data_IF_003754378427
#
_entry.id   IF_003754378427
#
_cell.length_a   1.000
_cell.length_b   1.000
_cell.length_c   1.000
_cell.angle_alpha   90.00
_cell.angle_beta   90.00
_cell.angle_gamma   90.00
#
_symmetry.space_group_name_H-M   'P 1'
#
loop_
_entity.id
_entity.type
_entity.pdbx_description
1 polymer ?
#
# COMPACT_ATOMS: atom_id res chain seq x y z
N UNK A 1 -17.49 -25.54 32.69
CA UNK A 1 -16.35 -25.62 31.34
C UNK A 1 -17.15 -25.22 29.89
N UNK A 2 -17.33 -24.30 29.58
CA UNK A 2 -17.51 -23.77 28.26
C UNK A 2 -16.22 -24.05 27.22
N UNK A 3 -16.37 -24.74 26.60
CA UNK A 3 -15.11 -24.84 25.16
C UNK A 3 -15.87 -23.84 24.08
N UNK A 4 -14.46 -22.73 24.36
CA UNK A 4 -14.16 -21.79 23.71
C UNK A 4 -13.76 -22.32 22.55
N UNK A 5 -14.51 -22.58 21.32
CA UNK A 5 -14.25 -23.55 20.37
C UNK A 5 -13.44 -22.04 19.33
N UNK A 6 -11.88 -22.23 18.81
CA UNK A 6 -11.51 -21.48 18.10
C UNK A 6 -12.32 -20.88 16.93
N UNK A 7 -13.03 -19.69 17.10
CA UNK A 7 -13.90 -18.82 15.62
C UNK A 7 -12.39 -18.95 14.37
N UNK A 8 -13.37 -19.96 13.71
CA UNK A 8 -12.71 -20.27 12.38
C UNK A 8 -12.64 -18.90 12.04
N UNK A 9 -11.26 -18.02 11.66
CA UNK A 9 -11.11 -17.30 11.26
C UNK A 9 -10.95 -17.62 9.30
N UNK A 10 -11.73 -16.70 9.00
CA UNK A 10 -12.31 -16.84 7.16
C UNK A 10 -10.84 -15.91 7.16
N UNK A 11 -9.93 -17.04 6.29
CA UNK A 11 -8.38 -16.24 5.55
C UNK A 11 -9.01 -15.98 4.33
N UNK A 12 -8.65 -14.70 4.26
CA UNK A 12 -8.80 -14.16 3.39
C UNK A 12 -8.36 -14.46 2.40
N UNK A 13 -8.78 -15.61 1.57
CA UNK A 13 -7.83 -15.59 0.16
C UNK A 13 -7.79 -14.86 -1.19
N UNK A 14 -6.76 -14.31 -0.99
CA UNK A 14 -5.90 -13.08 -1.70
C UNK A 14 -6.22 -13.52 -3.36
N UNK A 15 -7.07 -13.07 -4.23
CA UNK A 15 -7.06 -13.14 -5.51
C UNK A 15 -5.82 -12.76 -6.12
N UNK A 16 -4.87 -13.90 -7.41
CA UNK A 16 -3.62 -13.66 -7.39
C UNK A 16 -3.30 -12.46 -8.21
N UNK A 17 -4.65 -11.94 -9.24
CA UNK A 17 -4.52 -10.57 -9.51
C UNK A 17 -4.32 -9.21 -8.60
N UNK A 18 -4.55 -9.39 -7.36
CA UNK A 18 -4.43 -8.56 -6.12
C UNK A 18 -3.15 -8.83 -5.28
N UNK A 19 -2.64 -10.57 -5.35
CA UNK A 19 -1.70 -10.36 -4.63
C UNK A 19 -0.69 -9.88 -5.86
N UNK A 20 -0.48 -9.95 -7.15
CA UNK A 20 0.29 -8.82 -8.11
C UNK A 20 0.46 -7.94 -8.26
N UNK A 21 -1.06 -7.05 -7.63
CA UNK A 21 -0.81 -5.78 -7.80
C UNK A 21 -0.21 -5.02 -6.70
N UNK A 22 0.28 -5.69 -5.25
CA UNK A 22 0.22 -5.47 -3.81
C UNK A 22 1.97 -5.70 -4.10
N UNK A 23 2.25 -6.82 -4.82
CA UNK A 23 3.70 -7.46 -5.37
C UNK A 23 4.16 -5.98 -6.10
N UNK A 24 3.49 -5.53 -7.25
CA UNK A 24 4.28 -4.56 -8.15
C UNK A 24 4.18 -3.35 -7.36
N UNK A 25 3.32 -3.11 -6.55
CA UNK A 25 3.20 -1.48 -5.58
C UNK A 25 4.18 -1.60 -4.91
N UNK A 26 4.87 -2.38 -4.05
CA UNK A 26 5.51 -3.07 -3.23
C UNK A 26 7.10 -2.81 -3.76
N UNK A 27 7.50 -3.72 -4.92
CA UNK A 27 8.48 -3.09 -5.92
C UNK A 27 8.56 -1.76 -6.46
N UNK A 28 7.66 -0.94 -6.46
CA UNK A 28 8.03 0.06 -7.00
C UNK A 28 8.33 1.31 -5.78
N UNK A 29 7.63 0.92 -4.85
CA UNK A 29 8.34 2.19 -4.13
C UNK A 29 9.63 1.85 -3.48
N UNK A 30 10.47 0.40 -3.15
CA UNK A 30 11.36 0.08 -3.43
C UNK A 30 12.52 0.71 -4.35
N UNK A 31 12.18 0.41 -5.42
CA UNK A 31 12.64 1.13 -7.09
C UNK A 31 12.70 2.39 -7.00
N UNK A 32 11.30 3.37 -6.54
CA UNK A 32 11.74 4.60 -6.60
C UNK A 32 12.60 5.08 -5.25
N UNK A 33 12.28 4.65 -4.41
CA UNK A 33 13.28 5.06 -3.08
C UNK A 33 14.95 5.08 -3.87
N UNK A 34 14.93 4.11 -4.63
CA UNK A 34 16.84 3.76 -5.39
C UNK A 34 16.96 5.11 -5.98
N UNK A 35 15.96 5.46 -6.98
CA UNK A 35 15.82 6.12 -8.19
C UNK A 35 15.70 8.02 -7.33
N UNK A 36 15.19 8.41 -6.90
CA UNK A 36 15.57 9.33 -5.79
C UNK A 36 16.70 9.87 -5.75
N UNK A 37 16.90 11.05 -6.36
CA UNK A 37 18.43 11.65 -5.65
C UNK A 37 18.09 12.56 -4.71
N UNK A 38 19.02 11.78 -3.91
CA UNK A 38 19.37 12.08 -2.22
C UNK A 38 19.89 13.62 -1.77
N UNK A 39 20.73 14.46 -2.79
CA UNK A 39 21.60 15.21 -2.81
C UNK A 39 20.22 16.63 -2.97
N UNK A 40 19.07 16.46 -3.33
CA UNK A 40 18.28 17.31 -3.80
C UNK A 40 17.20 17.75 -2.27
N UNK A 41 16.64 18.50 -2.01
CA UNK A 41 15.75 18.81 -0.66
C UNK A 41 14.18 18.24 -0.87
N UNK A 42 14.13 17.96 -2.27
CA UNK A 42 13.40 17.69 -2.62
C UNK A 42 12.86 16.07 -2.89
N UNK A 43 14.08 15.40 -3.42
CA UNK A 43 14.44 13.73 -3.30
C UNK A 43 14.56 13.32 -1.87
N UNK A 44 15.27 14.22 -0.83
CA UNK A 44 15.03 13.82 0.69
C UNK A 44 13.75 13.77 1.10
N UNK A 45 13.06 14.87 0.54
CA UNK A 45 11.69 14.94 1.13
C UNK A 45 10.61 13.33 0.97
N UNK A 46 10.87 13.59 -0.70
CA UNK A 46 10.54 12.07 -1.55
C UNK A 46 10.74 11.11 -1.37
N UNK A 47 11.95 11.00 -0.78
CA UNK A 47 12.69 9.59 0.08
C UNK A 47 11.64 9.52 1.59
N UNK A 48 12.12 10.14 1.95
CA UNK A 48 10.81 9.79 3.64
C UNK A 48 9.67 9.65 3.15
N UNK A 49 8.70 10.20 2.77
CA UNK A 49 7.84 9.71 2.38
C UNK A 49 7.53 8.37 1.66
N UNK A 50 8.08 7.92 1.30
CA UNK A 50 8.02 6.84 0.13
C UNK A 50 8.89 5.53 1.52
N UNK A 51 9.76 6.26 2.23
CA UNK A 51 9.88 5.14 3.50
C UNK A 51 8.47 4.92 4.36
N UNK A 52 7.78 5.70 4.49
CA UNK A 52 6.68 5.87 5.09
C UNK A 52 5.76 5.08 4.33
N UNK A 53 5.64 4.90 2.97
CA UNK A 53 4.81 4.18 2.25
C UNK A 53 5.14 2.61 2.32
N UNK A 54 6.44 2.16 2.37
CA UNK A 54 7.43 1.02 2.35
C UNK A 54 6.43 0.36 3.98
N UNK A 55 6.64 1.43 5.03
CA UNK A 55 5.95 0.56 6.14
C UNK A 55 4.81 0.52 6.01
N UNK A 56 3.98 1.16 5.52
CA UNK A 56 2.69 1.00 5.47
C UNK A 56 2.15 -0.23 4.64
N UNK A 57 3.02 -0.88 4.06
CA UNK A 57 2.64 -1.73 2.44
C UNK A 57 3.27 -3.00 3.48
N UNK A 58 4.60 -2.74 4.12
CA UNK A 58 4.80 -4.00 4.82
C UNK A 58 3.62 -4.13 6.00
N UNK A 59 2.79 -3.31 6.73
CA UNK A 59 2.15 -3.38 7.71
C UNK A 59 0.57 -4.31 7.09
N UNK A 60 0.26 -3.78 5.79
CA UNK A 60 -0.61 -4.57 5.06
C UNK A 60 0.10 -5.80 4.63
N UNK A 61 0.71 -6.03 4.30
CA UNK A 61 1.59 -7.41 3.87
C UNK A 61 1.69 -8.58 5.54
N UNK A 62 1.60 -7.83 6.69
CA UNK A 62 1.79 -8.45 7.34
C UNK A 62 0.56 -8.86 8.43
N UNK A 63 -0.30 -8.29 7.88
CA UNK A 63 -2.11 -8.17 8.29
C UNK A 63 -2.70 -9.03 7.65
N UNK A 64 -1.99 -9.08 5.89
CA UNK A 64 -2.27 -10.41 5.38
C UNK A 64 -1.45 -12.00 5.76
N UNK A 65 -0.44 -11.92 6.01
CA UNK A 65 0.10 -13.35 6.17
C UNK A 65 -0.09 -13.75 7.76
N UNK A 66 -0.83 -13.11 8.88
CA UNK A 66 -1.61 -12.57 10.41
C UNK A 66 -2.94 -13.61 10.45
N UNK A 67 -3.47 -13.55 8.84
CA UNK A 67 -5.00 -14.07 8.94
C UNK A 67 -5.30 -12.88 9.69
N UNK A 68 -5.50 -11.87 9.61
CA UNK A 68 -6.31 -10.40 10.43
C UNK A 68 -7.72 -10.73 9.51
N UNK A 69 -8.72 -10.18 10.73
CA UNK A 69 -10.19 -10.12 10.24
C UNK A 69 -10.03 -8.86 9.21
N UNK A 70 -10.89 -9.06 7.94
CA UNK A 70 -11.18 -8.28 6.61
C UNK A 70 -11.18 -7.06 7.16
N UNK A 71 -12.12 -6.18 8.14
CA UNK A 71 -12.09 -4.73 8.77
C UNK A 71 -10.30 -4.30 9.37
N UNK A 72 -9.16 -5.01 9.71
CA UNK A 72 -8.00 -5.09 9.71
C UNK A 72 -7.65 -4.22 8.63
N UNK A 73 -7.54 -5.72 8.00
CA UNK A 73 -7.07 -5.95 6.26
C UNK A 73 -7.62 -4.49 5.69
N UNK A 74 -8.49 -4.33 5.77
CA UNK A 74 -8.84 -2.84 5.23
C UNK A 74 -8.37 -1.21 5.72
N UNK A 75 -8.43 -1.71 6.49
CA UNK A 75 -8.14 -0.11 7.18
C UNK A 75 -6.43 -0.10 7.38
N UNK A 76 -5.48 -1.29 6.67
CA UNK A 76 -4.30 -1.05 6.63
C UNK A 76 -4.18 -1.07 5.00
N UNK A 77 -4.95 -1.28 3.90
CA UNK A 77 -4.94 -0.86 2.72
C UNK A 77 -5.35 0.62 2.46
N UNK A 78 -6.79 1.19 3.34
CA UNK A 78 -6.51 2.48 3.45
C UNK A 78 -5.42 3.26 3.56
N UNK A 79 -4.64 3.00 4.37
CA UNK A 79 -3.11 3.64 5.01
C UNK A 79 -2.35 3.76 3.80
N UNK A 80 -2.25 2.37 3.02
CA UNK A 80 -1.33 2.16 2.23
C UNK A 80 -2.41 3.33 1.20
N UNK A 81 -3.02 3.60 0.50
CA UNK A 81 -3.97 4.40 -0.22
C UNK A 81 -3.51 5.35 0.14
N UNK A 82 -3.83 6.27 1.34
CA UNK A 82 -3.65 7.42 1.83
C UNK A 82 -2.21 8.01 1.74
N UNK A 83 -1.23 7.18 2.05
CA UNK A 83 0.19 7.63 2.02
C UNK A 83 0.61 8.26 0.64
N UNK A 84 0.23 7.19 -0.23
CA UNK A 84 0.83 6.79 -1.68
C UNK A 84 0.34 8.41 -2.41
N UNK A 85 -1.48 8.33 -2.29
CA UNK A 85 -2.19 9.78 -2.84
C UNK A 85 -2.04 10.90 -2.07
N UNK A 86 -0.87 11.09 -0.98
CA UNK A 86 -0.52 12.24 -0.87
C UNK A 86 0.89 12.33 -1.02
N UNK A 87 1.93 11.56 -1.71
CA UNK A 87 3.09 11.22 -2.46
C UNK A 87 2.77 12.15 -3.75
N UNK A 88 1.65 11.40 -4.39
CA UNK A 88 1.44 11.64 -5.86
C UNK A 88 1.13 13.14 -5.96
N UNK A 89 -0.02 13.50 -5.01
CA UNK A 89 -0.36 14.63 -4.81
C UNK A 89 0.71 15.80 -4.75
N UNK A 90 1.49 15.34 -3.46
CA UNK A 90 2.75 16.38 -3.29
C UNK A 90 3.82 16.85 -4.36
N UNK A 91 3.72 15.47 -5.67
CA UNK A 91 4.42 15.60 -6.33
C UNK A 91 4.10 16.62 -7.66
N UNK A 92 2.75 16.22 -7.68
CA UNK A 92 1.94 16.85 -9.07
C UNK A 92 2.20 18.44 -9.59
N UNK A 93 2.72 18.88 -8.56
CA UNK A 93 3.11 20.48 -8.70
C UNK A 93 4.71 20.18 -8.51
N UNK A 94 5.44 19.34 -8.44
CA UNK A 94 7.17 19.57 -8.15
C UNK A 94 8.32 19.40 -9.12
N UNK A 95 9.05 19.82 -8.54
CA UNK A 95 10.77 19.45 -9.24
C UNK A 95 10.68 17.68 -9.58
N UNK A 96 10.06 17.25 -9.38
CA UNK A 96 10.49 15.58 -9.69
C UNK A 96 10.50 15.15 -11.63
N UNK A 97 11.37 14.54 -12.05
CA UNK A 97 11.34 14.35 -13.45
C UNK A 97 10.02 13.91 -14.08
N UNK A 98 8.97 13.60 -15.23
CA UNK A 98 8.56 12.95 -15.73
C UNK A 98 8.16 11.92 -15.22
N UNK A 99 9.49 10.95 -15.11
CA UNK A 99 9.19 9.15 -15.06
C UNK A 99 9.17 8.82 -13.61
N UNK A 100 10.12 9.40 -12.33
CA UNK A 100 9.35 10.08 -11.47
C UNK A 100 7.64 10.12 -11.10
N UNK A 101 7.40 11.09 -11.95
CA UNK A 101 5.64 11.40 -11.50
C UNK A 101 4.92 10.47 -12.20
N UNK A 102 4.89 9.89 -13.22
CA UNK A 102 4.35 8.66 -14.12
C UNK A 102 3.88 7.71 -13.21
N UNK A 103 5.72 7.27 -12.57
CA UNK A 103 5.99 5.76 -11.54
C UNK A 103 4.73 6.25 -10.05
N UNK A 104 4.92 7.52 -10.02
CA UNK A 104 4.14 8.09 -8.46
C UNK A 104 2.19 7.73 -8.89
N UNK A 105 1.80 8.17 -10.20
CA UNK A 105 0.39 8.39 -10.69
C UNK A 105 0.27 6.91 -10.57
N UNK A 106 1.02 6.06 -11.36
CA UNK A 106 0.86 4.18 -11.50
C UNK A 106 0.91 3.52 -10.09
N UNK A 107 1.68 3.85 -9.38
CA UNK A 107 1.55 3.64 -7.68
C UNK A 107 0.26 3.87 -7.09
N UNK A 108 0.00 5.32 -7.17
CA UNK A 108 -1.41 5.60 -7.08
C UNK A 108 -2.92 4.43 -7.42
N UNK A 109 -2.67 4.41 -8.57
CA UNK A 109 -3.82 3.31 -9.60
C UNK A 109 -3.50 1.93 -8.85
N UNK A 110 -2.27 1.40 -8.32
CA UNK A 110 -2.01 0.19 -7.79
C UNK A 110 -2.76 0.23 -6.55
N UNK A 111 -2.43 1.16 -5.88
CA UNK A 111 -3.02 1.12 -4.28
C UNK A 111 -4.44 1.27 -4.31
N UNK A 112 -5.34 2.51 -5.14
CA UNK A 112 -6.27 2.53 -5.24
C UNK A 112 -7.22 1.20 -5.73
N UNK A 113 -6.62 0.38 -6.29
CA UNK A 113 -7.01 -1.16 -6.98
C UNK A 113 -6.97 -1.89 -5.06
N UNK A 114 -5.97 -1.93 -4.74
CA UNK A 114 -6.12 -3.07 -4.12
C UNK A 114 -6.89 -2.48 -2.72
N UNK A 115 -6.82 -1.43 -2.66
CA UNK A 115 -8.31 -1.27 -1.57
C UNK A 115 -9.64 -1.15 -2.01
N UNK A 116 -9.45 -1.12 -2.86
CA UNK A 116 -11.11 -1.23 -3.52
C UNK A 116 -11.61 -2.38 -3.17
N UNK A 117 -10.32 -4.09 -3.31
CA UNK A 117 -10.65 -5.11 -3.00
C UNK A 117 -11.08 -5.13 -1.86
N UNK A 118 -10.20 -4.79 -0.84
CA UNK A 118 -10.74 -5.02 0.63
C UNK A 118 -11.48 -3.84 1.41
N UNK A 119 -11.83 -2.99 0.86
CA UNK A 119 -13.02 -1.90 1.05
C UNK A 119 -14.48 -3.45 0.92
N UNK A 120 -14.59 -3.66 -0.59
CA UNK A 120 -15.37 -4.27 -1.02
C UNK A 120 -15.81 -5.46 -0.25
N UNK A 121 -14.97 -6.12 0.24
CA UNK A 121 -14.87 -7.64 0.96
C UNK A 121 -15.45 -7.37 2.70
N UNK A 122 -14.89 -5.73 2.88
CA UNK A 122 -15.42 -5.37 4.44
C UNK A 122 -17.37 -4.74 4.24
N UNK A 123 -17.38 -4.70 3.10
CA UNK A 123 -18.85 -4.08 2.94
C UNK A 123 -19.77 -5.55 3.04
N UNK A 124 -19.14 -6.91 2.96
CA UNK A 124 -19.84 -7.81 2.43
C UNK A 124 -19.99 -8.81 4.07
N UNK A 125 -18.83 -8.46 4.66
CA UNK A 125 -19.06 -9.31 5.96
C UNK A 125 -19.70 -8.67 6.77
#
# INVERSE_FOLDING_TARGET
MMTDAPAERPSVLLPEDIAAKLNDLDEMVVLLRKAVPADKTWGRQLTAQLRNADGCVEVLRLTLLLHKPVPEVAAASSQVRMVIAAIDASAAGGRADLTTRLALVHMHRLAKTVDRHFQSLAERG
#
